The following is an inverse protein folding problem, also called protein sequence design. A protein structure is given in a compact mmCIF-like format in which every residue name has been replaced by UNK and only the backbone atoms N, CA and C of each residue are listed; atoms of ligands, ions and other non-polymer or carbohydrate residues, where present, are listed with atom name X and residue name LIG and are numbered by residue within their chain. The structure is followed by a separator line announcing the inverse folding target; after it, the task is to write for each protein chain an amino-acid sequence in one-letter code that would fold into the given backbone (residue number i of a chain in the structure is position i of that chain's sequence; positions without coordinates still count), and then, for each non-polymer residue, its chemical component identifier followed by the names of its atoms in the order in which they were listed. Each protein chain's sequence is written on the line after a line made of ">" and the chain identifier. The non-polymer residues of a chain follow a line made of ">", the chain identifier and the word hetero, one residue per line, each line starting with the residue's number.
data_IF_624786878469
#
_entry.id   IF_624786878469
#
_cell.length_a   1.000
_cell.length_b   1.000
_cell.length_c   1.000
_cell.angle_alpha   90.00
_cell.angle_beta   90.00
_cell.angle_gamma   90.00
#
_symmetry.space_group_name_H-M   'P 1'
#
loop_
_entity.id
_entity.type
_entity.pdbx_description
1 polymer ?
#
# COMPACT_ATOMS: atom_id res chain seq x y z
N UNK A 1 -7.97 -1.28 -2.95
CA UNK A 1 -9.02 -2.20 -2.50
C UNK A 1 -8.82 -3.40 -3.04
N UNK A 2 -7.43 -4.55 -2.33
CA UNK A 2 -7.30 -6.08 -2.47
C UNK A 2 -7.33 -6.87 -1.24
N UNK A 3 -7.56 -8.16 -1.78
CA UNK A 3 -7.65 -9.08 -0.67
C UNK A 3 -6.34 -8.91 0.59
N UNK A 4 -5.27 -9.25 -0.01
CA UNK A 4 -3.73 -8.92 0.45
C UNK A 4 -2.62 -8.53 -0.21
N UNK A 5 -1.45 -7.73 0.43
CA UNK A 5 -0.37 -7.56 -0.45
C UNK A 5 -0.73 -6.19 -1.78
N UNK A 6 -0.83 -4.99 -0.90
CA UNK A 6 -0.43 -4.00 -1.80
C UNK A 6 0.77 -3.96 -2.52
N UNK A 7 1.39 -4.24 -2.27
CA UNK A 7 2.61 -4.61 -2.36
C UNK A 7 2.66 -6.38 -2.05
N UNK A 8 3.12 -7.27 -2.80
CA UNK A 8 3.62 -8.70 -2.61
C UNK A 8 4.87 -8.83 -3.41
N UNK A 9 6.16 -9.32 -2.75
CA UNK A 9 7.04 -10.20 -3.33
C UNK A 9 6.79 -11.40 -3.19
N UNK A 10 7.15 -11.95 -4.54
CA UNK A 10 7.33 -13.31 -4.22
C UNK A 10 8.71 -13.67 -4.55
N UNK A 11 9.21 -13.98 -5.26
CA UNK A 11 10.12 -13.88 -6.16
C UNK A 11 11.46 -12.63 -6.43
N UNK A 12 12.47 -12.84 -6.93
CA UNK A 12 12.99 -11.49 -7.56
C UNK A 12 14.39 -10.73 -6.93
N UNK A 13 15.17 -10.24 -7.46
CA UNK A 13 16.64 -9.66 -7.18
C UNK A 13 16.36 -8.41 -7.23
N UNK A 14 16.96 -7.65 -6.79
CA UNK A 14 17.07 -5.95 -6.77
C UNK A 14 15.97 -5.31 -7.34
N UNK A 15 14.45 -5.84 -7.06
CA UNK A 15 13.22 -4.96 -7.93
C UNK A 15 13.44 -3.75 -6.63
N UNK A 16 12.98 -2.42 -7.50
CA UNK A 16 12.50 -1.15 -7.15
C UNK A 16 11.30 -0.69 -6.93
N UNK A 17 10.51 -0.60 -5.90
CA UNK A 17 9.65 -0.47 -5.70
C UNK A 17 9.39 1.17 -5.03
N UNK A 18 9.33 2.06 -5.89
CA UNK A 18 9.46 3.65 -5.70
C UNK A 18 8.36 4.29 -6.10
N UNK A 19 8.14 5.39 -5.11
CA UNK A 19 7.06 6.59 -5.70
C UNK A 19 5.63 5.55 -5.95
N UNK A 20 4.96 4.97 -5.34
CA UNK A 20 3.78 4.90 -5.55
C UNK A 20 2.69 5.11 -4.42
N UNK A 21 1.32 4.94 -4.28
CA UNK A 21 0.52 4.58 -3.36
C UNK A 21 0.09 3.27 -3.09
N UNK A 22 0.28 2.82 -2.37
CA UNK A 22 -0.37 1.76 -2.05
C UNK A 22 -1.82 1.73 -0.49
N UNK A 23 -3.05 1.67 -1.17
CA UNK A 23 -4.17 1.89 -0.02
C UNK A 23 -5.16 1.00 0.23
N UNK A 24 -5.45 1.12 1.02
CA UNK A 24 -6.90 0.02 1.44
C UNK A 24 -6.67 -1.18 1.30
N UNK A 25 -5.62 -1.90 1.53
CA UNK A 25 -5.53 -3.36 1.40
C UNK A 25 -6.50 -4.33 3.24
N UNK A 26 -7.20 -4.94 2.65
CA UNK A 26 -7.76 -5.45 3.48
C UNK A 26 -6.84 -6.00 4.74
N UNK A 27 -6.70 -7.50 4.48
CA UNK A 27 -5.44 -8.49 5.63
C UNK A 27 -4.14 -7.57 5.75
N UNK A 28 -3.40 -6.99 4.88
CA UNK A 28 -1.98 -6.68 4.77
C UNK A 28 -1.45 -5.69 3.82
N UNK A 29 -0.82 -4.49 3.87
CA UNK A 29 -0.63 -3.67 3.07
C UNK A 29 0.84 -4.21 2.76
N UNK A 30 1.47 -5.12 3.11
CA UNK A 30 2.85 -5.50 2.68
C UNK A 30 3.03 -6.80 3.00
N UNK A 31 3.45 -7.32 2.03
CA UNK A 31 3.91 -8.96 2.26
C UNK A 31 5.30 -9.45 1.51
N UNK A 32 5.75 -10.43 1.67
CA UNK A 32 6.70 -11.88 1.09
C UNK A 32 6.13 -12.88 1.04
N UNK A 33 5.85 -13.45 0.37
CA UNK A 33 5.83 -15.14 0.61
C UNK A 33 7.38 -15.56 0.49
N UNK A 34 8.21 -15.73 -0.09
CA UNK A 34 9.71 -15.96 -0.28
C UNK A 34 10.59 -14.96 0.49
N UNK A 35 11.16 -16.04 1.32
CA UNK A 35 12.85 -15.37 1.82
C UNK A 35 14.11 -15.47 0.66
N UNK A 36 14.70 -14.89 0.44
CA UNK A 36 15.90 -15.08 -0.45
C UNK A 36 17.19 -14.92 0.30
N UNK A 37 18.34 -15.01 -0.03
CA UNK A 37 19.32 -14.67 0.71
C UNK A 37 20.30 -13.80 0.11
N UNK A 38 19.40 -13.21 -1.12
CA UNK A 38 20.10 -11.36 -1.82
C UNK A 38 19.09 -10.23 -1.43
N UNK A 39 19.35 -9.28 -1.87
CA UNK A 39 18.77 -8.48 -1.82
C UNK A 39 17.46 -8.54 -2.44
N UNK A 40 16.22 -8.60 -1.97
CA UNK A 40 14.99 -8.95 -3.14
C UNK A 40 14.49 -7.62 -3.54
N UNK A 41 14.36 -6.55 -3.21
CA UNK A 41 13.53 -5.18 -3.51
C UNK A 41 14.68 -3.95 -2.60
N UNK A 42 14.49 -3.02 -2.96
CA UNK A 42 14.52 -1.32 -2.85
C UNK A 42 12.83 -0.67 -2.30
N UNK A 43 12.45 -0.63 -1.28
CA UNK A 43 11.31 0.04 -1.12
C UNK A 43 11.38 1.44 -0.82
N UNK A 44 10.96 2.47 -1.34
CA UNK A 44 11.22 3.58 -1.59
C UNK A 44 10.34 4.83 -1.59
N UNK A 45 10.47 6.24 -0.81
CA UNK A 45 9.70 7.11 -1.63
C UNK A 45 8.45 6.55 -1.75
N UNK A 46 7.41 5.83 -0.87
CA UNK A 46 6.13 5.09 -1.18
C UNK A 46 5.32 5.56 -0.25
N UNK A 47 4.14 6.21 -0.20
CA UNK A 47 2.92 5.72 1.01
C UNK A 47 2.24 4.48 0.98
N UNK A 48 2.09 4.47 2.07
CA UNK A 48 1.41 2.88 2.26
C UNK A 48 -0.09 3.51 3.63
N UNK A 49 -1.38 3.52 3.16
CA UNK A 49 -2.22 4.08 3.67
C UNK A 49 -3.85 3.00 3.65
N UNK A 50 -3.89 2.76 5.34
CA UNK A 50 -5.23 1.89 5.24
C UNK A 50 -6.09 2.00 6.45
N UNK A 51 -7.13 2.12 6.32
CA UNK A 51 -7.80 1.55 7.49
C UNK A 51 -8.20 0.61 8.21
N UNK A 52 -7.90 -0.88 7.85
CA UNK A 52 -7.62 -2.45 8.43
C UNK A 52 -6.60 -3.18 8.19
N UNK A 53 -6.49 -4.60 8.66
CA UNK A 53 -5.60 -5.28 8.81
C UNK A 53 -4.25 -4.91 9.51
N UNK A 54 -3.48 -5.41 8.85
CA UNK A 54 -1.82 -5.29 9.31
C UNK A 54 -1.39 -4.25 8.42
N UNK A 55 0.07 -3.63 8.95
CA UNK A 55 0.89 -2.87 7.58
C UNK A 55 1.98 -4.29 7.38
N UNK A 56 2.16 -4.88 8.03
CA UNK A 56 3.25 -6.13 7.54
C UNK A 56 2.60 -7.43 7.26
N UNK A 57 2.03 -8.33 6.64
CA UNK A 57 2.28 -9.67 6.52
C UNK A 57 3.20 -10.56 6.53
N UNK A 58 3.09 -11.52 5.74
CA UNK A 58 4.02 -12.50 5.76
C UNK A 58 5.38 -12.54 5.67
N UNK A 59 6.44 -12.90 6.06
CA UNK A 59 8.24 -12.66 5.80
C UNK A 59 8.30 -11.26 5.80
N UNK A 60 7.55 -10.08 6.19
CA UNK A 60 8.03 -8.97 5.59
C UNK A 60 9.48 -8.37 6.33
N UNK A 61 9.58 -8.79 7.94
CA UNK A 61 10.48 -8.38 8.87
C UNK A 61 11.83 -9.16 8.32
N UNK A 62 11.86 -10.53 7.63
CA UNK A 62 12.99 -11.34 7.28
C UNK A 62 13.23 -11.63 6.01
N UNK A 63 12.48 -10.91 5.16
CA UNK A 63 12.88 -11.11 3.50
C UNK A 63 14.22 -9.70 3.47
N UNK A 64 14.82 -10.21 2.23
CA UNK A 64 16.44 -9.58 2.09
C UNK A 64 15.95 -7.94 1.35
N UNK A 65 15.50 -7.26 2.46
CA UNK A 65 15.01 -5.55 1.39
C UNK A 65 15.64 -4.36 2.15
N UNK A 66 15.45 -3.48 1.43
CA UNK A 66 15.89 -1.88 2.17
C UNK A 66 14.66 -1.25 1.87
N UNK A 67 14.34 -0.46 2.88
CA UNK A 67 13.17 0.26 2.87
C UNK A 67 13.71 1.89 3.51
N UNK A 68 13.45 2.91 2.96
CA UNK A 68 13.24 4.24 3.33
C UNK A 68 12.91 5.24 2.52
N UNK A 69 12.49 7.01 3.06
CA UNK A 69 12.03 7.32 3.08
C UNK A 69 10.36 7.79 2.35
N UNK A 70 9.95 6.48 3.26
CA UNK A 70 8.67 6.00 3.16
C UNK A 70 7.25 6.97 4.45
N UNK A 71 6.25 6.87 3.57
CA UNK A 71 4.85 7.07 4.73
C UNK A 71 4.28 6.18 5.06
N UNK A 72 3.87 5.87 5.94
CA UNK A 72 3.08 4.90 6.97
C UNK A 72 1.86 5.47 7.89
N UNK A 73 0.61 5.44 7.27
CA UNK A 73 -0.74 5.92 7.79
C UNK A 73 -1.53 4.87 7.89
N UNK A 74 -2.58 4.99 9.33
CA UNK A 74 -3.43 4.05 9.56
C UNK A 74 -4.64 4.89 9.95
N UNK A 75 -5.55 4.88 9.06
CA UNK A 75 -6.78 5.85 9.72
C UNK A 75 -7.43 5.37 11.23
N UNK A 76 -7.90 4.11 11.39
CA UNK A 76 -7.90 3.63 12.68
C UNK A 76 -6.73 4.11 13.81
N UNK A 77 -7.02 4.85 14.57
CA UNK A 77 -6.95 5.55 15.85
C UNK A 77 -6.07 4.29 16.81
N UNK A 78 -7.34 2.99 16.88
CA UNK A 78 -6.88 1.86 17.87
C UNK A 78 -5.70 1.47 17.84
N UNK A 79 -5.37 1.19 16.00
CA UNK A 79 -4.08 0.08 15.79
C UNK A 79 -3.29 0.90 15.27
N UNK A 80 -1.87 0.01 16.00
CA UNK A 80 -0.58 0.52 16.18
C UNK A 80 -0.08 0.35 14.89
N UNK A 81 0.57 0.88 14.58
CA UNK A 81 1.40 0.43 13.28
C UNK A 81 2.72 -0.13 13.77
N UNK A 82 2.63 -1.54 13.01
CA UNK A 82 3.05 -2.58 13.89
C UNK A 82 4.34 -3.43 12.76
N UNK A 83 5.45 -3.58 12.51
CA UNK A 83 6.20 -4.42 11.61
C UNK A 83 6.55 -5.16 12.12
N UNK A 84 5.60 -6.48 12.38
CA UNK A 84 5.74 -8.08 12.96
C UNK A 84 6.26 -8.05 13.80
N UNK A 85 5.74 -7.50 14.93
CA UNK A 85 5.87 -7.52 16.32
C UNK A 85 6.93 -6.23 16.36
N UNK A 86 7.41 -5.13 16.11
CA UNK A 86 8.48 -4.50 16.13
C UNK A 86 7.38 -3.54 15.98
N UNK A 87 7.76 -1.82 17.05
CA UNK A 87 7.71 -0.54 16.68
C UNK A 87 8.61 -0.01 15.78
N UNK A 88 7.97 1.23 15.34
CA UNK A 88 8.39 2.04 14.19
C UNK A 88 10.00 2.60 14.77
N UNK A 89 9.69 2.41 16.06
CA UNK A 89 11.49 3.00 16.55
C UNK A 89 12.51 1.85 16.26
N UNK A 90 11.82 0.51 16.99
CA UNK A 90 12.68 -0.49 16.73
C UNK A 90 12.86 -1.23 15.45
N UNK A 91 11.95 -0.94 14.59
CA UNK A 91 12.52 -0.98 13.16
C UNK A 91 13.29 -0.19 12.44
N UNK A 92 13.54 0.93 13.19
CA UNK A 92 14.14 1.87 12.70
C UNK A 92 16.06 1.90 12.91
N UNK A 93 15.48 1.00 14.67
CA UNK A 93 17.12 0.97 14.95
C UNK A 93 17.67 -0.45 14.14
N UNK A 94 17.11 -1.16 13.68
CA UNK A 94 17.46 -2.03 12.72
C UNK A 94 18.02 -1.63 11.07
N UNK A 95 17.80 -0.18 10.89
CA UNK A 95 18.87 0.31 9.74
C UNK A 95 17.59 0.28 8.48
N UNK A 96 16.09 0.35 8.99
CA UNK A 96 15.26 0.61 8.12
C UNK A 96 14.28 1.86 8.04
N UNK A 97 13.92 2.18 7.49
CA UNK A 97 12.92 3.21 7.48
C UNK A 97 13.34 4.54 8.24
N UNK A 98 14.59 4.57 8.18
CA UNK A 98 15.27 5.89 9.00
C UNK A 98 15.10 7.25 8.41
N UNK A 99 14.79 7.72 7.27
CA UNK A 99 13.91 8.57 7.22
C UNK A 99 12.54 8.67 6.58
N UNK A 100 11.86 7.39 6.91
CA UNK A 100 10.23 7.53 6.67
C UNK A 100 9.57 7.93 8.31
N UNK A 101 8.09 8.06 7.72
CA UNK A 101 7.43 8.93 8.90
C UNK A 101 6.22 8.07 8.78
N UNK A 102 5.94 7.98 10.04
CA UNK A 102 4.16 7.84 9.94
C UNK A 102 3.25 9.10 10.41
N UNK A 103 2.60 9.61 9.36
CA UNK A 103 2.20 10.98 9.18
C UNK A 103 1.19 11.12 8.05
N UNK A 104 -0.32 11.54 8.10
CA UNK A 104 -1.12 11.48 7.29
C UNK A 104 -0.90 12.11 6.06
N UNK A 105 -0.63 11.70 4.77
CA UNK A 105 -0.87 12.35 3.65
C UNK A 105 -1.65 13.41 2.85
N UNK A 106 -2.92 13.04 4.04
CA UNK A 106 -3.94 14.03 3.61
C UNK A 106 -4.60 13.95 1.79
N UNK A 107 -5.39 13.01 1.72
CA UNK A 107 -5.92 12.74 0.55
C UNK A 107 -6.90 14.08 0.08
N UNK A 108 -7.13 13.50 -0.99
CA UNK A 108 -8.03 15.06 -1.49
C UNK A 108 -9.52 14.51 -1.66
N UNK A 109 -9.87 13.32 -1.56
CA UNK A 109 -11.03 13.04 -1.40
C UNK A 109 -10.96 11.31 -1.71
N UNK A 110 -10.84 10.63 -0.42
CA UNK A 110 -11.00 8.95 -0.27
C UNK A 110 -12.05 8.22 -0.76
N UNK A 111 -13.16 8.69 -0.29
CA UNK A 111 -14.40 8.09 -0.75
C UNK A 111 -14.98 8.14 -2.54
N UNK A 112 -14.23 9.27 -3.24
CA UNK A 112 -13.91 9.43 -4.62
C UNK A 112 -12.94 8.68 -5.10
N UNK A 113 -12.10 7.99 -4.17
CA UNK A 113 -10.73 7.16 -4.67
C UNK A 113 -10.07 8.03 -5.00
N UNK A 114 -10.14 9.29 -4.54
CA UNK A 114 -8.94 10.51 -5.50
C UNK A 114 -7.75 10.32 -4.45
N UNK A 115 -6.82 9.58 -4.44
CA UNK A 115 -5.60 9.44 -3.27
C UNK A 115 -4.62 10.57 -4.21
N UNK A 116 -5.16 11.40 -4.48
CA UNK A 116 -3.98 13.14 -4.62
C UNK A 116 -3.52 13.54 -3.09
N UNK A 117 -2.38 13.49 -2.71
CA UNK A 117 -1.91 13.70 -1.39
C UNK A 117 -1.53 15.59 -1.43
N UNK A 118 -2.00 16.10 -0.30
CA UNK A 118 -1.87 17.75 0.06
C UNK A 118 -0.95 17.90 0.87
N UNK A 119 -0.70 16.92 2.08
CA UNK A 119 0.21 16.75 2.59
C UNK A 119 1.49 17.38 2.08
N UNK A 120 1.68 18.76 1.57
CA UNK A 120 3.51 19.13 0.72
C UNK A 120 4.56 19.16 1.49
N UNK A 121 4.68 19.24 3.05
CA UNK A 121 5.85 18.99 3.92
C UNK A 121 6.12 17.74 3.97
N UNK A 122 5.56 16.82 3.80
CA UNK A 122 5.53 15.26 4.15
C UNK A 122 5.95 14.58 2.49
N UNK A 123 5.46 15.21 1.30
CA UNK A 123 6.12 14.93 0.38
C UNK A 123 7.45 15.34 0.10
N UNK A 124 7.60 16.59 0.38
CA UNK A 124 8.96 17.08 0.77
C UNK A 124 10.12 15.99 1.08
N UNK A 125 9.91 15.29 2.98
CA UNK A 125 10.33 14.95 3.52
C UNK A 125 10.78 13.49 2.56
N UNK A 126 9.39 12.86 2.30
CA UNK A 126 10.29 11.29 2.09
C UNK A 126 10.14 11.58 0.13
N UNK A 127 10.09 12.78 -0.24
CA UNK A 127 10.84 12.87 -1.92
C UNK A 127 9.99 12.55 -2.90
N UNK A 128 8.96 12.56 -2.24
CA UNK A 128 7.30 11.47 -2.98
C UNK A 128 7.55 12.46 -4.28
N UNK A 129 6.93 12.18 -5.64
CA UNK A 129 6.67 12.83 -6.99
C UNK A 129 5.65 12.52 -6.92
N UNK A 130 4.26 13.72 -7.35
CA UNK A 130 3.30 14.03 -7.54
C UNK A 130 3.35 13.41 -9.12
N UNK A 131 2.14 12.36 -9.55
CA UNK A 131 1.92 12.15 -10.86
C UNK A 131 0.65 11.97 -11.14
N UNK A 132 0.30 12.03 -12.29
CA UNK A 132 -1.12 12.12 -12.81
C UNK A 132 -1.75 10.77 -13.73
N UNK A 133 -2.52 10.75 -12.72
CA UNK A 133 -2.85 8.60 -13.03
C UNK A 133 -4.43 9.28 -13.81
N UNK A 134 -4.57 10.16 -13.65
CA UNK A 134 -5.83 10.69 -14.48
C UNK A 134 -5.90 9.39 -15.43
N UNK A 135 -5.12 9.95 -16.57
CA UNK A 135 -4.69 9.13 -17.83
C UNK A 135 -4.15 7.39 -17.73
N UNK A 136 -4.45 7.05 -16.85
CA UNK A 136 -4.02 5.49 -16.15
C UNK A 136 -5.37 5.11 -16.84
N UNK A 137 -4.89 3.49 -17.86
CA UNK A 137 -6.41 3.19 -18.29
C UNK A 137 -6.02 2.44 -19.54
N UNK A 138 -7.22 2.17 -20.36
CA UNK A 138 -7.20 1.91 -21.72
C UNK A 138 -7.24 2.72 -22.47
N UNK A 139 -6.76 3.37 -23.28
CA UNK A 139 -6.45 4.38 -24.70
C UNK A 139 -6.91 3.98 -25.86
N UNK A 140 -7.42 4.78 -26.68
CA UNK A 140 -7.39 4.36 -27.94
C UNK A 140 -9.07 4.77 -28.49
N UNK A 141 -9.70 4.09 -29.54
CA UNK A 141 -10.95 4.50 -29.64
C UNK A 141 -12.43 3.95 -28.88
N UNK A 142 -13.31 4.91 -29.16
CA UNK A 142 -14.48 4.71 -27.90
C UNK A 142 -14.94 3.32 -27.85
N UNK A 143 -15.25 2.46 -28.67
CA UNK A 143 -15.20 1.20 -29.05
C UNK A 143 -14.06 0.27 -27.76
N UNK A 144 -13.42 0.62 -28.00
CA UNK A 144 -12.52 0.11 -27.12
C UNK A 144 -12.34 0.57 -25.44
N UNK A 145 -12.28 1.64 -25.61
CA UNK A 145 -12.43 1.79 -23.96
C UNK A 145 -13.74 1.51 -23.30
N UNK A 146 -15.00 1.57 -24.05
CA UNK A 146 -16.16 0.94 -23.60
C UNK A 146 -16.15 -0.58 -23.48
N UNK A 147 -15.28 -1.61 -24.01
CA UNK A 147 -14.70 -2.52 -23.32
C UNK A 147 -13.91 -2.98 -21.97
N UNK A 148 -13.22 -2.09 -21.58
CA UNK A 148 -12.71 -1.96 -20.53
C UNK A 148 -13.47 -1.34 -19.28
N UNK A 149 -15.03 -1.13 -19.52
CA UNK A 149 -15.66 -0.31 -18.64
C UNK A 149 -16.63 -1.75 -18.06
N UNK A 150 -16.82 -1.79 -16.35
CA UNK A 150 -17.28 -2.85 -15.96
C UNK A 150 -18.60 -2.43 -15.94
N UNK A 151 -19.48 -2.89 -15.86
CA UNK A 151 -20.66 -2.69 -15.92
C UNK A 151 -21.38 -2.45 -14.27
N UNK A 152 -22.46 -2.01 -14.20
CA UNK A 152 -22.94 -1.41 -13.00
C UNK A 152 -23.21 -2.39 -12.22
N UNK A 153 -23.50 -3.49 -12.45
CA UNK A 153 -23.91 -4.84 -11.89
C UNK A 153 -22.80 -5.55 -11.29
N UNK A 154 -21.80 -5.64 -12.00
CA UNK A 154 -20.28 -6.09 -11.66
C UNK A 154 -19.32 -5.20 -10.67
N UNK A 155 -19.19 -3.72 -10.27
CA UNK A 155 -19.04 -2.85 -10.04
C UNK A 155 -19.65 -3.26 -8.60
N UNK A 156 -20.81 -3.19 -8.25
CA UNK A 156 -21.48 -3.19 -7.30
C UNK A 156 -21.80 -5.09 -6.52
N UNK A 157 -21.61 -6.03 -7.43
CA UNK A 157 -21.24 -7.43 -6.68
C UNK A 157 -19.62 -7.19 -6.06
N UNK A 158 -19.03 -6.52 -6.61
CA UNK A 158 -17.12 -6.51 -6.43
C UNK A 158 -17.27 -5.74 -4.91
N UNK A 159 -17.87 -4.62 -5.18
CA UNK A 159 -18.08 -3.94 -3.67
C UNK A 159 -18.69 -4.40 -2.46
N UNK A 160 -19.87 -5.71 -3.16
CA UNK A 160 -20.70 -6.37 -2.04
C UNK A 160 -19.56 -7.10 -1.35
N UNK A 161 -18.59 -7.70 -2.52
CA UNK A 161 -18.07 -8.90 -2.28
C UNK A 161 -17.03 -8.34 -1.25
N UNK A 162 -16.16 -7.20 -1.30
CA UNK A 162 -15.40 -6.62 -0.45
C UNK A 162 -15.84 -5.97 0.75
N UNK A 163 -17.20 -5.35 0.63
CA UNK A 163 -17.71 -5.14 2.15
C UNK A 163 -17.87 -6.86 3.24
N UNK A 164 -18.29 -7.89 2.29
CA UNK A 164 -18.31 -9.45 2.77
C UNK A 164 -16.78 -9.91 3.44
N UNK A 165 -15.79 -9.53 3.04
CA UNK A 165 -14.58 -9.99 3.60
C UNK A 165 -14.13 -8.94 4.07
N UNK A 166 -14.53 -7.58 4.20
CA UNK A 166 -14.13 -6.65 5.59
C UNK A 166 -14.87 -7.15 6.10
N UNK A 167 -15.88 -7.63 6.45
CA UNK A 167 -17.01 -8.24 7.45
C UNK A 167 -16.34 -9.64 8.27
N UNK A 168 -16.39 -10.16 7.60
CA UNK A 168 -15.63 -11.84 7.81
C UNK A 168 -13.73 -11.67 8.41
N UNK A 169 -13.37 -10.80 8.05
CA UNK A 169 -11.86 -10.89 8.54
C UNK A 169 -11.64 -10.45 9.73
N UNK A 170 -12.91 -10.42 10.41
CA UNK A 170 -12.10 -9.94 12.14
C UNK A 170 -11.86 -11.73 12.73
N UNK A 171 -12.71 -13.09 12.09
CA UNK A 171 -12.47 -13.96 12.43
C UNK A 171 -11.88 -15.23 12.09
N UNK A 172 -10.93 -15.32 10.73
CA UNK A 172 -10.86 -16.71 10.27
C UNK A 172 -9.02 -16.33 10.07
N UNK A 173 -8.39 -16.78 11.04
CA UNK A 173 -7.35 -16.84 10.75
C UNK A 173 -6.89 -17.76 12.33
#
# INVERSE_FOLDING_TARGET
>A
NCKSGGYHQHYGKENIIKNNIFANQIRTQLEASRIEQHLSFNFTNNIVYYNSGSLCGINWKNVGHKSDYNCYYCTNASEKIDFQGLSFSEWQHKGQDTHSFIEDPIFTDIQAENFTPKNKELLKKIGFRMFDYSKAGVYGSKKWKQKAELSNEMKAAFDKLVKEYEEQNITDW
#
